data_IF_107400249920
#
_entry.id   IF_107400249920
#
_cell.length_a   1.000
_cell.length_b   1.000
_cell.length_c   1.000
_cell.angle_alpha   90.00
_cell.angle_beta   90.00
_cell.angle_gamma   90.00
#
_symmetry.space_group_name_H-M   'P 1'
#
loop_
_entity.id
_entity.type
_entity.pdbx_description
1 polymer ?
#
# COMPACT_ATOMS: atom_id res chain seq x y z
N UNK A 1 -18.54 -16.24 2.93
CA UNK A 1 -17.99 -14.88 2.43
C UNK A 1 -18.75 -13.63 2.82
N UNK A 2 -17.96 -12.83 3.45
CA UNK A 2 -19.02 -11.73 3.39
C UNK A 2 -19.36 -10.58 2.04
N UNK A 3 -20.07 -9.59 2.71
CA UNK A 3 -20.26 -8.81 1.14
C UNK A 3 -19.37 -8.04 0.88
N UNK A 4 -18.38 -7.78 1.53
CA UNK A 4 -16.87 -7.20 0.71
C UNK A 4 -16.23 -8.27 0.14
N UNK A 5 -16.15 -9.20 0.46
CA UNK A 5 -15.20 -10.49 -0.21
C UNK A 5 -15.84 -10.66 -1.67
N UNK A 6 -16.98 -11.00 -1.32
CA UNK A 6 -17.81 -11.53 -3.01
C UNK A 6 -18.06 -9.96 -3.79
N UNK A 7 -18.05 -9.27 -3.58
CA UNK A 7 -17.77 -7.56 -4.15
C UNK A 7 -16.15 -7.81 -4.85
N UNK A 8 -15.38 -7.85 -4.02
CA UNK A 8 -13.81 -7.97 -3.88
C UNK A 8 -13.36 -9.18 -4.85
N UNK A 9 -14.32 -10.43 -5.63
CA UNK A 9 -14.04 -11.31 -6.29
C UNK A 9 -14.57 -10.96 -7.65
N UNK A 10 -15.04 -10.07 -7.64
CA UNK A 10 -15.90 -9.44 -8.82
C UNK A 10 -15.25 -8.48 -9.18
N UNK A 11 -14.82 -7.62 -8.25
CA UNK A 11 -13.98 -6.82 -8.65
C UNK A 11 -12.57 -7.78 -9.87
N UNK A 12 -11.75 -8.53 -8.97
CA UNK A 12 -11.14 -8.82 -9.58
C UNK A 12 -11.04 -10.24 -10.98
N UNK A 13 -12.32 -9.98 -11.42
CA UNK A 13 -13.18 -10.99 -12.66
C UNK A 13 -13.16 -10.05 -13.33
N UNK A 14 -13.54 -8.77 -12.91
CA UNK A 14 -13.70 -7.02 -14.16
C UNK A 14 -11.92 -7.05 -14.86
N UNK A 15 -11.21 -6.81 -13.71
CA UNK A 15 -10.24 -6.89 -13.89
C UNK A 15 -9.36 -8.19 -14.82
N UNK A 16 -9.71 -9.47 -14.49
CA UNK A 16 -9.14 -10.07 -15.52
C UNK A 16 -9.53 -10.37 -17.01
N UNK A 17 -10.93 -10.05 -17.22
CA UNK A 17 -11.53 -9.86 -18.43
C UNK A 17 -11.52 -8.62 -19.03
N UNK A 18 -11.24 -7.40 -18.34
CA UNK A 18 -10.69 -6.32 -19.06
C UNK A 18 -9.24 -6.05 -19.25
N UNK A 19 -8.35 -6.72 -18.68
CA UNK A 19 -6.81 -6.28 -18.75
C UNK A 19 -6.46 -7.79 -19.69
N UNK A 20 -6.87 -8.59 -20.01
CA UNK A 20 -6.38 -9.29 -21.08
C UNK A 20 -5.28 -9.24 -21.54
N UNK A 21 -4.49 -8.87 -21.16
CA UNK A 21 -2.61 -9.03 -21.11
C UNK A 21 -1.85 -10.12 -20.30
N UNK A 22 -1.76 -11.43 -21.38
CA UNK A 22 -0.63 -11.89 -21.32
C UNK A 22 0.49 -11.67 -20.71
N UNK A 23 0.88 -12.25 -18.99
CA UNK A 23 1.68 -11.82 -18.24
C UNK A 23 3.17 -12.42 -19.35
N UNK A 24 3.93 -11.34 -19.19
CA UNK A 24 5.69 -11.35 -20.15
C UNK A 24 6.20 -12.46 -18.94
N UNK A 25 5.90 -13.00 -17.53
CA UNK A 25 6.53 -13.69 -17.12
C UNK A 25 6.79 -15.24 -17.32
N UNK A 26 6.05 -15.56 -18.68
CA UNK A 26 5.63 -17.02 -18.85
C UNK A 26 6.75 -17.47 -19.44
N UNK A 27 7.77 -17.02 -19.97
CA UNK A 27 9.11 -16.59 -20.67
C UNK A 27 10.08 -17.83 -19.68
N UNK A 28 10.16 -18.52 -18.91
CA UNK A 28 10.68 -19.23 -18.89
C UNK A 28 10.59 -21.01 -18.81
N UNK A 29 11.00 -21.12 -19.99
CA UNK A 29 10.93 -22.59 -20.70
C UNK A 29 10.85 -23.82 -19.53
N UNK A 30 9.55 -24.57 -19.58
CA UNK A 30 9.22 -25.57 -19.05
C UNK A 30 10.10 -26.82 -19.03
N UNK A 31 10.82 -26.55 -19.92
CA UNK A 31 11.49 -27.80 -20.24
C UNK A 31 13.09 -28.19 -19.77
N UNK A 32 13.03 -27.07 -18.74
CA UNK A 32 14.46 -27.46 -17.80
C UNK A 32 14.55 -28.27 -16.82
N UNK A 33 14.85 -29.27 -16.17
CA UNK A 33 15.47 -29.61 -14.83
C UNK A 33 14.46 -28.81 -13.71
N UNK A 34 13.80 -29.39 -12.95
CA UNK A 34 13.22 -28.57 -11.92
C UNK A 34 14.04 -28.00 -11.03
N UNK A 35 15.27 -28.50 -10.81
CA UNK A 35 16.32 -27.95 -9.33
C UNK A 35 16.98 -26.71 -10.79
N UNK A 36 17.48 -27.11 -11.64
CA UNK A 36 18.02 -26.13 -12.52
C UNK A 36 17.26 -24.94 -12.91
N UNK A 37 16.31 -25.29 -12.86
CA UNK A 37 15.34 -24.05 -13.27
C UNK A 37 14.93 -23.24 -11.92
N UNK A 38 14.70 -23.88 -10.69
CA UNK A 38 14.99 -23.26 -9.57
C UNK A 38 16.10 -22.54 -9.08
N UNK A 39 17.37 -23.07 -9.13
CA UNK A 39 18.18 -22.32 -8.85
C UNK A 39 17.99 -21.04 -10.02
N UNK A 40 18.17 -21.51 -11.38
CA UNK A 40 18.56 -19.84 -12.00
C UNK A 40 17.14 -18.87 -11.78
N UNK A 41 16.03 -18.87 -10.84
CA UNK A 41 15.12 -18.10 -10.82
C UNK A 41 15.77 -17.64 -9.26
N UNK A 42 15.92 -18.67 -8.38
CA UNK A 42 16.47 -18.12 -7.23
C UNK A 42 17.44 -16.84 -7.51
N UNK A 43 18.46 -16.99 -8.05
CA UNK A 43 19.72 -16.42 -8.54
C UNK A 43 19.32 -14.87 -9.17
N UNK A 44 18.37 -15.15 -10.32
CA UNK A 44 17.57 -13.84 -11.07
C UNK A 44 16.81 -12.91 -9.86
N UNK A 45 16.08 -13.50 -9.00
CA UNK A 45 15.20 -12.59 -8.80
C UNK A 45 16.41 -12.17 -7.33
N UNK A 46 17.26 -12.46 -6.59
CA UNK A 46 18.59 -11.96 -5.95
C UNK A 46 19.15 -10.71 -6.95
N UNK A 47 19.47 -11.38 -8.27
CA UNK A 47 19.83 -9.63 -8.60
C UNK A 47 19.02 -8.46 -8.79
N UNK A 48 17.94 -8.99 -8.95
CA UNK A 48 16.83 -8.34 -9.75
C UNK A 48 16.33 -7.09 -8.56
N UNK A 49 17.15 -7.24 -7.59
CA UNK A 49 16.59 -6.77 -5.94
C UNK A 49 17.19 -5.17 -6.45
N UNK A 50 16.05 -3.91 -6.62
CA UNK A 50 16.67 -2.89 -7.09
C UNK A 50 17.42 -2.74 -8.54
N UNK A 51 16.83 -3.39 -9.28
CA UNK A 51 17.52 -3.70 -10.81
C UNK A 51 16.89 -3.33 -11.60
N UNK A 52 16.82 -2.76 -13.06
CA UNK A 52 15.96 -2.78 -14.00
C UNK A 52 15.85 -4.13 -14.62
N UNK A 53 14.34 -4.76 -15.27
CA UNK A 53 14.56 -5.99 -15.56
C UNK A 53 15.15 -6.68 -16.88
N UNK A 54 15.81 -5.56 -17.86
CA UNK A 54 16.49 -5.37 -19.15
C UNK A 54 17.70 -6.06 -18.35
N UNK A 55 18.66 -5.38 -17.72
CA UNK A 55 19.34 -5.12 -16.86
C UNK A 55 19.95 -6.92 -16.07
N UNK A 56 18.49 -6.56 -15.43
CA UNK A 56 18.65 -8.07 -14.62
C UNK A 56 18.30 -9.78 -15.65
N UNK A 57 17.93 -9.60 -16.40
CA UNK A 57 18.05 -10.61 -17.85
C UNK A 57 19.39 -10.48 -18.55
N UNK A 58 20.14 -9.47 -18.85
CA UNK A 58 21.40 -9.41 -19.71
C UNK A 58 22.73 -9.99 -17.95
N UNK A 59 22.42 -9.66 -17.18
CA UNK A 59 23.39 -9.94 -16.21
C UNK A 59 23.05 -11.47 -15.53
N UNK A 60 22.14 -11.73 -15.75
CA UNK A 60 21.92 -13.65 -15.62
C UNK A 60 22.12 -14.25 -16.24
N UNK A 61 21.46 -13.93 -17.71
CA UNK A 61 22.35 -14.47 -18.96
C UNK A 61 23.83 -14.85 -19.26
N UNK A 62 24.71 -13.54 -18.81
CA UNK A 62 25.99 -13.76 -18.81
C UNK A 62 26.67 -14.64 -17.33
N UNK A 63 25.96 -14.53 -16.44
CA UNK A 63 26.27 -15.42 -15.12
C UNK A 63 25.86 -16.80 -15.52
N UNK A 64 24.50 -16.99 -15.80
CA UNK A 64 24.08 -18.67 -16.33
C UNK A 64 25.01 -19.31 -17.55
N UNK A 65 25.84 -18.36 -18.44
CA UNK A 65 26.88 -19.30 -18.77
C UNK A 65 28.13 -19.82 -18.17
N UNK A 66 28.35 -19.46 -16.98
CA UNK A 66 29.45 -20.19 -15.99
C UNK A 66 28.72 -20.78 -14.42
N UNK A 67 27.65 -20.34 -14.58
CA UNK A 67 26.94 -21.29 -13.33
C UNK A 67 25.91 -22.17 -13.74
N UNK A 68 25.96 -23.28 -13.56
CA UNK A 68 25.16 -24.37 -13.88
C UNK A 68 24.22 -24.60 -12.49
N UNK A 69 25.23 -24.38 -11.15
CA UNK A 69 24.42 -25.39 -10.35
C UNK A 69 25.07 -24.13 -9.00
N UNK A 70 25.18 -24.76 -7.28
CA UNK A 70 25.30 -23.80 -6.34
C UNK A 70 27.14 -24.10 -6.47
N UNK A 71 27.33 -24.95 -6.76
CA UNK A 71 29.29 -25.65 -6.76
C UNK A 71 29.42 -24.65 -7.94
N UNK A 72 29.29 -24.47 -8.47
CA UNK A 72 30.03 -23.13 -9.96
C UNK A 72 29.89 -22.14 -9.48
N UNK A 73 28.86 -21.60 -8.67
CA UNK A 73 28.51 -20.23 -8.18
C UNK A 73 29.73 -20.06 -7.34
N UNK A 74 29.97 -20.76 -5.82
CA UNK A 74 30.65 -20.90 -4.97
C UNK A 74 32.19 -20.67 -5.35
N UNK A 75 32.18 -21.71 -6.57
CA UNK A 75 34.01 -21.69 -6.70
C UNK A 75 34.18 -20.25 -7.92
N UNK A 76 33.42 -19.73 -8.09
CA UNK A 76 34.29 -18.10 -8.55
C UNK A 76 34.41 -17.14 -7.59
N UNK A 77 35.53 -16.71 -7.80
CA UNK A 77 36.42 -15.32 -6.97
C UNK A 77 35.27 -14.46 -7.02
N UNK A 78 35.59 -13.58 -5.42
CA UNK A 78 34.56 -13.51 -5.19
C UNK A 78 34.79 -11.76 -6.28
N UNK A 79 36.03 -11.24 -6.57
CA UNK A 79 36.10 -9.88 -7.79
C UNK A 79 35.38 -10.17 -8.59
N UNK A 80 35.69 -11.57 -9.64
CA UNK A 80 35.14 -12.12 -10.32
C UNK A 80 33.32 -12.12 -10.89
N UNK A 81 33.06 -12.51 -9.49
CA UNK A 81 31.15 -12.49 -9.48
C UNK A 81 30.93 -10.83 -8.97
N UNK A 82 32.08 -10.37 -8.46
CA UNK A 82 31.24 -8.54 -8.52
C UNK A 82 31.80 -8.01 -9.63
N UNK A 83 32.17 -8.28 -10.66
CA UNK A 83 32.58 -7.92 -12.12
C UNK A 83 30.81 -8.26 -12.46
N UNK A 84 31.17 -9.46 -12.80
CA UNK A 84 29.55 -10.32 -13.76
C UNK A 84 28.67 -9.42 -13.00
N UNK A 85 28.09 -9.28 -11.55
CA UNK A 85 27.19 -8.63 -11.10
C UNK A 85 27.35 -6.87 -11.08
N UNK A 86 28.34 -6.60 -11.80
CA UNK A 86 28.28 -5.09 -11.19
C UNK A 86 27.21 -4.41 -12.15
N UNK A 87 26.69 -4.36 -13.14
CA UNK A 87 25.89 -3.41 -14.00
C UNK A 87 24.43 -3.97 -13.15
N UNK A 88 23.99 -4.64 -12.37
CA UNK A 88 22.79 -4.64 -11.77
C UNK A 88 22.77 -3.34 -10.29
N UNK A 89 23.91 -2.78 -10.15
CA UNK A 89 24.15 -2.12 -9.13
C UNK A 89 24.26 -3.00 -7.42
N UNK A 90 24.65 -2.27 -6.09
CA UNK A 90 24.89 -2.60 -5.48
C UNK A 90 25.45 -4.10 -5.13
N UNK A 91 26.45 -4.55 -6.45
CA UNK A 91 26.73 -5.61 -6.73
C UNK A 91 27.78 -6.46 -5.64
N UNK A 92 28.82 -6.04 -4.47
CA UNK A 92 29.19 -6.11 -3.69
C UNK A 92 28.24 -6.69 -2.70
N UNK A 93 27.49 -6.34 -2.87
CA UNK A 93 26.48 -6.65 -1.63
C UNK A 93 25.69 -8.19 -2.21
N UNK A 94 24.93 -7.55 -3.43
CA UNK A 94 24.91 -8.83 -4.13
C UNK A 94 25.60 -10.22 -4.83
N UNK A 95 27.02 -9.87 -4.77
CA UNK A 95 27.98 -11.31 -4.96
C UNK A 95 28.06 -11.62 -3.41
N UNK A 96 28.28 -11.71 -2.71
CA UNK A 96 28.22 -11.85 -1.24
C UNK A 96 27.28 -12.67 -0.92
N UNK A 97 25.89 -12.12 -1.19
CA UNK A 97 24.80 -13.03 -1.08
C UNK A 97 24.79 -14.17 -1.42
N UNK A 98 25.18 -14.07 -3.03
CA UNK A 98 25.07 -15.05 -3.73
C UNK A 98 25.92 -16.13 -3.70
N UNK A 99 26.98 -16.12 -3.60
CA UNK A 99 28.03 -16.81 -2.85
C UNK A 99 27.51 -17.28 -1.43
N UNK A 100 26.83 -16.90 -0.70
CA UNK A 100 26.83 -17.06 0.66
C UNK A 100 25.67 -18.02 0.49
N UNK A 101 24.76 -18.04 -0.57
CA UNK A 101 23.50 -18.49 -0.58
C UNK A 101 24.08 -19.58 -1.09
N UNK A 102 25.11 -19.83 -2.43
CA UNK A 102 25.39 -20.93 -2.69
C UNK A 102 26.08 -22.44 -1.87
N UNK A 103 26.91 -21.52 -0.70
CA UNK A 103 27.06 -21.72 0.17
C UNK A 103 26.51 -23.10 1.21
N UNK A 104 25.15 -22.48 1.35
CA UNK A 104 24.16 -22.80 2.44
C UNK A 104 23.44 -23.76 1.87
N UNK A 105 23.28 -23.64 0.29
CA UNK A 105 22.40 -24.93 -0.52
C UNK A 105 23.16 -25.58 -0.57
N UNK A 106 24.60 -25.34 -1.02
CA UNK A 106 25.47 -27.01 -0.63
C UNK A 106 25.02 -27.64 0.70
N UNK A 107 25.21 -27.28 1.46
CA UNK A 107 25.73 -27.61 3.16
C UNK A 107 24.60 -27.74 3.44
N UNK A 108 23.30 -27.53 3.48
CA UNK A 108 21.92 -27.46 4.39
C UNK A 108 20.70 -27.97 3.14
N UNK A 109 21.15 -27.98 2.05
CA UNK A 109 19.88 -28.26 1.02
C UNK A 109 20.23 -29.13 0.06
N UNK A 110 21.65 -29.90 0.20
CA UNK A 110 22.16 -31.03 -1.06
C UNK A 110 22.29 -30.52 -2.37
N UNK A 111 22.66 -29.58 -2.18
CA UNK A 111 22.52 -28.43 -3.35
C UNK A 111 21.12 -28.17 -4.29
N UNK A 112 20.12 -28.04 -3.58
CA UNK A 112 18.45 -27.98 -4.03
C UNK A 112 18.15 -26.94 -3.01
N UNK A 113 17.40 -26.12 -4.39
CA UNK A 113 16.40 -24.90 -3.74
C UNK A 113 15.53 -25.36 -3.02
N UNK A 114 15.54 -24.70 -1.45
CA UNK A 114 14.34 -25.17 -0.38
C UNK A 114 12.99 -24.94 -0.98
N UNK A 115 11.71 -25.81 -0.97
CA UNK A 115 10.54 -25.62 -1.83
C UNK A 115 9.68 -24.84 -0.63
N UNK A 116 10.25 -24.36 0.32
CA UNK A 116 8.98 -23.35 1.69
C UNK A 116 9.36 -21.85 1.61
N UNK A 117 8.69 -21.25 1.60
CA UNK A 117 8.69 -19.95 2.10
C UNK A 117 10.01 -19.25 3.19
N UNK A 118 9.51 -20.19 4.40
CA UNK A 118 10.30 -20.21 5.51
C UNK A 118 12.06 -20.66 5.28
N UNK A 119 11.90 -21.02 4.48
CA UNK A 119 13.03 -21.78 4.65
C UNK A 119 13.63 -20.75 3.18
N UNK A 120 13.33 -20.49 2.32
CA UNK A 120 13.90 -19.54 1.60
C UNK A 120 14.11 -18.28 1.91
N UNK A 121 13.45 -17.88 3.04
CA UNK A 121 13.68 -16.41 3.04
C UNK A 121 14.90 -16.33 4.74
N UNK A 122 14.76 -17.50 4.90
CA UNK A 122 16.65 -17.55 5.47
C UNK A 122 17.40 -17.87 4.57
N UNK A 123 17.61 -17.91 3.17
CA UNK A 123 18.48 -17.72 2.74
C UNK A 123 19.16 -16.08 2.48
N UNK A 124 20.59 -15.83 2.44
CA UNK A 124 20.69 -14.05 2.29
C UNK A 124 20.33 -13.42 0.53
N UNK A 125 19.78 -12.54 0.81
CA UNK A 125 19.38 -11.55 -0.26
C UNK A 125 17.65 -11.93 -0.51
N UNK A 126 17.06 -12.93 0.32
CA UNK A 126 16.01 -13.64 -0.60
C UNK A 126 14.87 -12.94 0.67
N UNK A 127 14.11 -11.88 0.28
CA UNK A 127 12.94 -10.73 1.12
C UNK A 127 11.38 -11.88 0.75
N UNK A 128 10.72 -12.30 1.58
CA UNK A 128 9.46 -12.75 1.57
C UNK A 128 8.91 -12.68 0.14
N UNK A 129 8.81 -11.44 -0.90
CA UNK A 129 8.20 -11.49 -1.74
C UNK A 129 9.46 -12.42 -2.90
N UNK A 130 10.30 -12.16 -2.73
CA UNK A 130 11.24 -13.35 -3.21
C UNK A 130 10.99 -14.84 -3.31
N UNK A 131 10.70 -15.30 -2.24
CA UNK A 131 10.41 -16.39 -1.74
C UNK A 131 8.98 -17.06 -2.70
N UNK A 132 7.68 -15.58 -2.44
CA UNK A 132 6.74 -15.71 -3.08
C UNK A 132 7.11 -15.87 -4.41
N UNK A 133 8.22 -15.21 -5.55
CA UNK A 133 8.25 -15.29 -7.02
C UNK A 133 8.99 -17.16 -7.09
N UNK A 134 9.86 -17.25 -6.45
CA UNK A 134 10.19 -18.76 -6.34
C UNK A 134 9.39 -19.82 -6.58
N UNK A 135 8.38 -19.64 -5.47
CA UNK A 135 7.35 -20.64 -5.12
C UNK A 135 6.74 -20.70 -6.39
N UNK A 136 5.77 -19.34 -6.91
CA UNK A 136 5.57 -19.68 -8.45
C UNK A 136 5.75 -20.12 -9.27
N UNK A 137 6.89 -19.57 -9.70
CA UNK A 137 8.03 -19.92 -11.30
C UNK A 137 8.97 -20.83 -11.11
N UNK A 138 9.39 -21.35 -10.07
CA UNK A 138 10.16 -22.13 -9.73
C UNK A 138 9.11 -23.91 -9.77
N UNK A 139 8.33 -23.99 -8.58
CA UNK A 139 7.36 -25.03 -7.74
C UNK A 139 6.19 -25.11 -8.55
N UNK A 140 5.55 -24.09 -9.22
CA UNK A 140 4.29 -24.03 -10.13
C UNK A 140 3.25 -23.69 -8.65
N UNK A 141 4.01 -23.48 -7.59
CA UNK A 141 2.61 -23.38 -6.57
C UNK A 141 2.00 -22.46 -6.31
N UNK A 142 0.82 -22.70 -5.18
CA UNK A 142 0.07 -21.24 -4.82
C UNK A 142 1.04 -20.11 -3.96
N UNK A 143 1.68 -19.31 -4.29
CA UNK A 143 2.03 -18.45 -3.35
C UNK A 143 1.46 -16.27 -4.06
N UNK A 144 1.39 -16.04 -3.11
CA UNK A 144 0.16 -14.56 -3.05
C UNK A 144 1.68 -13.61 -3.25
N UNK A 145 2.09 -12.99 -4.15
CA UNK A 145 3.16 -11.47 -3.94
C UNK A 145 2.37 -10.58 -3.81
N UNK A 146 2.68 -9.74 -2.54
CA UNK A 146 2.50 -8.76 -2.59
C UNK A 146 3.03 -7.36 -2.17
N UNK A 147 3.14 -6.54 -3.40
CA UNK A 147 3.40 -5.71 -3.37
C UNK A 147 2.73 -3.87 -2.96
N UNK A 148 3.07 -3.01 -3.50
CA UNK A 148 2.76 -1.86 -2.95
C UNK A 148 1.39 -1.54 -3.61
N UNK A 149 1.10 -1.87 -4.72
CA UNK A 149 0.13 -2.24 -5.53
C UNK A 149 -1.33 -2.83 -4.74
N UNK A 150 -0.65 -4.29 -4.81
CA UNK A 150 -1.66 -5.37 -4.03
C UNK A 150 -2.11 -4.96 -2.53
N UNK A 151 -0.90 -4.38 -1.88
CA UNK A 151 -0.96 -3.76 -0.40
C UNK A 151 -2.27 -2.87 -0.32
N UNK A 152 -2.11 -1.34 -1.36
CA UNK A 152 -2.95 -0.90 -1.30
C UNK A 152 -4.46 -0.48 -1.61
N UNK A 153 -4.30 -1.70 -2.64
CA UNK A 153 -5.89 -1.40 -3.60
C UNK A 153 -6.49 -2.57 -2.79
N UNK A 154 -5.94 -3.92 -2.47
CA UNK A 154 -6.82 -4.84 -1.25
C UNK A 154 -7.55 -4.20 -0.16
N UNK A 155 -6.61 -3.14 0.59
CA UNK A 155 -6.71 -2.78 1.85
C UNK A 155 -7.70 -1.36 1.89
N UNK A 156 -7.48 -0.54 0.20
CA UNK A 156 -8.86 0.48 -0.47
C UNK A 156 -10.26 -0.35 -0.39
N UNK A 157 -9.89 -1.79 -1.16
CA UNK A 157 -11.82 -2.38 -1.28
C UNK A 157 -11.86 -3.01 0.17
N UNK A 158 -11.65 -3.03 1.12
CA UNK A 158 -11.95 -2.99 2.48
C UNK A 158 -11.84 -4.61 2.38
N UNK A 159 -11.00 -5.06 1.99
CA UNK A 159 -10.64 -7.05 1.25
C UNK A 159 -9.43 -7.09 2.69
N UNK A 160 -8.81 -6.44 2.98
CA UNK A 160 -7.77 -6.40 3.64
C UNK A 160 -7.42 -5.19 4.86
N UNK A 161 -7.28 -5.24 6.35
CA UNK A 161 -7.28 -4.16 6.70
C UNK A 161 -5.61 -4.37 7.56
N UNK A 162 -4.90 -4.45 7.02
CA UNK A 162 -3.52 -4.57 7.74
C UNK A 162 -2.52 -3.22 7.29
N UNK A 163 -1.28 -3.01 8.02
CA UNK A 163 -0.66 -2.21 7.88
C UNK A 163 0.82 -2.43 7.15
N UNK A 164 1.30 -3.55 7.13
CA UNK A 164 2.06 -4.28 5.95
C UNK A 164 1.85 -4.87 5.01
N UNK A 165 2.98 -5.24 3.77
CA UNK A 165 2.52 -6.21 2.72
C UNK A 165 2.60 -7.68 3.28
N UNK A 166 3.23 -8.10 4.12
CA UNK A 166 3.23 -8.92 5.09
C UNK A 166 1.79 -9.57 5.66
N UNK A 167 1.58 -8.83 6.31
CA UNK A 167 0.38 -8.94 6.91
C UNK A 167 -0.87 -9.02 5.77
N UNK A 168 -0.82 -8.42 4.87
CA UNK A 168 -1.71 -8.39 3.71
C UNK A 168 -1.67 -9.67 3.13
N UNK A 169 -0.82 -10.57 2.81
CA UNK A 169 -0.48 -11.75 2.47
C UNK A 169 -1.00 -12.97 2.93
N UNK A 170 -0.67 -13.00 4.52
CA UNK A 170 -1.67 -13.28 5.37
C UNK A 170 -3.01 -13.83 5.12
N UNK A 171 -3.80 -12.48 5.09
CA UNK A 171 -5.52 -11.98 5.11
C UNK A 171 -5.49 -13.07 3.85
N UNK A 172 -4.81 -12.68 3.24
CA UNK A 172 -5.08 -13.24 1.80
C UNK A 172 -5.05 -14.41 1.80
N UNK A 173 -3.91 -15.05 2.52
CA UNK A 173 -4.40 -16.42 2.31
C UNK A 173 -5.54 -17.08 2.98
N UNK A 174 -5.74 -16.16 3.48
CA UNK A 174 -6.93 -17.20 4.70
C UNK A 174 -8.36 -16.67 3.68
N UNK A 175 -8.34 -15.92 2.83
CA UNK A 175 -9.85 -15.34 2.27
C UNK A 175 -9.79 -15.37 0.92
N UNK A 176 -8.79 -14.96 0.24
CA UNK A 176 -8.68 -14.80 -0.97
C UNK A 176 -8.90 -16.52 -2.12
N UNK A 177 -9.49 -16.99 -2.82
CA UNK A 177 -9.53 -18.34 -3.67
C UNK A 177 -8.48 -18.44 -4.10
N UNK A 178 -7.90 -19.92 -4.31
CA UNK A 178 -6.62 -20.47 -5.00
C UNK A 178 -6.37 -19.72 -6.31
N UNK A 179 -7.06 -19.87 -6.69
CA UNK A 179 -7.53 -19.55 -8.72
C UNK A 179 -6.96 -18.21 -8.69
N UNK A 180 -6.83 -16.84 -7.73
CA UNK A 180 -6.37 -15.75 -8.01
C UNK A 180 -4.95 -15.75 -7.52
N UNK A 181 -4.19 -16.63 -6.45
CA UNK A 181 -2.79 -16.96 -5.87
C UNK A 181 -2.17 -15.94 -7.07
N UNK A 182 -1.56 -16.44 -8.20
CA UNK A 182 -0.93 -16.32 -9.61
C UNK A 182 -1.48 -15.30 -10.20
N UNK A 183 -2.49 -14.84 -10.16
CA UNK A 183 -3.28 -13.69 -11.24
C UNK A 183 -3.27 -12.58 -10.58
N UNK A 184 -3.30 -11.98 -8.79
CA UNK A 184 -3.59 -11.08 -8.40
C UNK A 184 -2.63 -10.15 -8.10
N UNK A 185 -1.05 -10.16 -8.18
CA UNK A 185 -0.09 -9.58 -8.48
C UNK A 185 -0.19 -8.72 -9.97
N UNK A 186 -0.47 -9.55 -10.95
CA UNK A 186 -0.26 -8.77 -12.25
C UNK A 186 -1.41 -8.09 -12.46
N UNK A 187 -2.88 -8.47 -11.97
CA UNK A 187 -3.69 -7.57 -12.25
C UNK A 187 -3.86 -6.23 -11.21
N UNK A 188 -3.56 -6.31 -9.92
CA UNK A 188 -3.61 -5.08 -9.55
C UNK A 188 -2.60 -4.01 -9.62
N UNK A 189 -1.13 -4.67 -10.02
CA UNK A 189 -0.41 -3.81 -10.38
C UNK A 189 -0.19 -2.94 -11.25
N UNK A 190 -0.73 -3.66 -12.64
CA UNK A 190 -1.64 -2.77 -13.89
C UNK A 190 -2.59 -1.87 -13.81
N UNK A 191 -3.42 -2.60 -13.25
CA UNK A 191 -4.57 -1.40 -12.41
C UNK A 191 -4.39 -0.41 -11.89
N UNK A 192 -3.28 -0.69 -10.62
CA UNK A 192 -2.61 0.21 -9.75
C UNK A 192 -1.50 0.99 -10.67
N UNK A 193 -0.84 0.78 -11.85
CA UNK A 193 0.14 1.92 -12.19
C UNK A 193 -0.92 2.87 -12.84
N UNK A 194 -1.69 2.34 -13.61
CA UNK A 194 -2.81 3.16 -15.20
C UNK A 194 -3.71 4.10 -13.97
N UNK A 195 -4.76 3.39 -13.64
CA UNK A 195 -5.88 3.92 -12.95
C UNK A 195 -5.99 4.09 -11.17
N UNK A 196 -5.53 3.08 -10.17
CA UNK A 196 -5.86 3.23 -9.31
C UNK A 196 -4.71 3.33 -8.42
N UNK A 197 -4.46 4.13 -8.68
CA UNK A 197 -2.87 5.08 -8.40
C UNK A 197 -2.74 5.82 -6.84
N UNK A 198 -1.71 5.96 -5.83
CA UNK A 198 -2.48 6.59 -4.86
C UNK A 198 -3.01 7.92 -4.76
N UNK A 199 -3.25 8.70 -6.39
CA UNK A 199 -4.07 10.08 -6.39
C UNK A 199 -4.91 9.21 -7.48
N UNK A 200 -6.10 7.91 -6.75
CA UNK A 200 -6.95 7.48 -7.66
C UNK A 200 -7.45 8.34 -9.06
N UNK A 201 -7.19 7.76 -10.26
CA UNK A 201 -8.04 8.05 -11.42
C UNK A 201 -9.47 7.82 -11.46
N UNK A 202 -10.37 8.09 -10.66
CA UNK A 202 -11.54 7.54 -10.64
C UNK A 202 -12.37 7.52 -11.89
N UNK A 203 -12.25 8.96 -12.34
CA UNK A 203 -13.04 9.20 -13.32
C UNK A 203 -12.75 8.27 -14.95
N UNK A 204 -11.34 8.10 -14.96
CA UNK A 204 -11.27 6.88 -15.64
C UNK A 204 -11.40 5.23 -15.65
N UNK A 205 -11.64 5.35 -14.37
CA UNK A 205 -12.12 3.72 -14.11
C UNK A 205 -13.05 2.79 -14.46
N UNK A 206 -13.15 1.50 -14.70
CA UNK A 206 -14.09 0.43 -15.95
C UNK A 206 -15.46 1.28 -14.78
N UNK A 207 -16.15 1.48 -15.43
CA UNK A 207 -17.65 1.60 -15.40
C UNK A 207 -18.05 0.92 -14.37
N UNK A 208 -18.16 -0.45 -14.36
CA UNK A 208 -18.44 -1.40 -13.75
C UNK A 208 -18.12 -1.47 -12.02
N UNK A 209 -16.60 -1.46 -12.24
CA UNK A 209 -15.50 -0.97 -10.92
C UNK A 209 -15.91 -0.31 -10.12
N UNK A 210 -16.79 1.06 -10.87
CA UNK A 210 -16.46 2.01 -9.87
C UNK A 210 -18.22 1.82 -8.66
N UNK A 211 -19.12 1.45 -9.62
CA UNK A 211 -20.14 0.57 -8.98
C UNK A 211 -20.16 0.29 -8.02
N UNK A 212 -19.44 -1.11 -7.70
CA UNK A 212 -18.90 -1.99 -6.85
C UNK A 212 -17.80 -1.41 -5.82
N UNK A 213 -16.80 -0.22 -6.10
CA UNK A 213 -16.05 0.17 -5.53
C UNK A 213 -16.18 1.33 -4.19
N UNK A 214 -16.16 0.47 -2.84
CA UNK A 214 -16.20 0.50 -1.63
C UNK A 214 -15.71 2.71 -1.53
N UNK A 215 -14.54 2.74 -2.09
CA UNK A 215 -13.40 3.75 -1.48
C UNK A 215 -14.09 4.93 -2.95
N UNK A 216 -14.72 4.47 -3.88
CA UNK A 216 -15.68 5.54 -4.99
C UNK A 216 -16.74 6.15 -4.73
N UNK A 217 -17.59 4.89 -3.72
CA UNK A 217 -18.85 5.59 -3.17
C UNK A 217 -18.67 6.01 -1.93
N UNK A 218 -17.69 6.41 -1.10
CA UNK A 218 -16.95 7.10 -0.02
C UNK A 218 -16.62 8.57 -0.61
N UNK A 219 -16.06 8.29 -1.36
CA UNK A 219 -15.56 9.99 -2.36
C UNK A 219 -16.89 10.24 -2.83
N UNK A 220 -17.73 9.94 -3.54
CA UNK A 220 -18.78 10.63 -3.71
C UNK A 220 -20.09 11.11 -2.86
N UNK A 221 -20.42 9.57 -1.74
CA UNK A 221 -21.03 10.77 -0.20
C UNK A 221 -20.36 12.18 0.29
N UNK A 222 -18.91 11.85 0.01
CA UNK A 222 -18.37 13.09 0.91
C UNK A 222 -18.68 14.53 -0.33
N UNK A 223 -18.34 14.27 -1.58
CA UNK A 223 -18.77 15.63 -2.44
C UNK A 223 -20.57 15.68 -2.44
N UNK A 224 -21.28 14.67 -2.03
CA UNK A 224 -22.48 15.31 -1.53
C UNK A 224 -22.59 16.26 -0.47
N UNK A 225 -22.30 14.99 0.62
CA UNK A 225 -22.76 15.90 1.86
C UNK A 225 -21.53 17.81 2.05
N UNK A 226 -20.88 17.60 1.20
CA UNK A 226 -20.44 19.29 0.61
C UNK A 226 -20.98 19.87 -0.29
N UNK A 227 -21.95 19.44 -0.87
CA UNK A 227 -22.82 20.22 -1.72
C UNK A 227 -24.28 20.61 -0.86
N UNK A 228 -24.64 19.67 -0.14
CA UNK A 228 -26.01 19.67 0.72
C UNK A 228 -25.93 21.04 1.49
N UNK A 229 -24.12 20.98 2.32
CA UNK A 229 -24.40 21.80 3.02
C UNK A 229 -23.59 23.07 2.85
N UNK A 230 -23.35 23.13 1.32
CA UNK A 230 -22.94 24.09 0.80
C UNK A 230 -21.14 24.82 0.76
N UNK A 231 -20.46 23.80 1.49
CA UNK A 231 -19.23 23.65 1.89
C UNK A 231 -18.68 24.31 0.11
N UNK A 232 -17.89 24.93 0.45
CA UNK A 232 -16.77 26.04 -0.06
C UNK A 232 -14.88 25.78 0.35
N UNK A 233 -14.21 24.65 -1.26
CA UNK A 233 -13.31 24.73 -0.92
C UNK A 233 -12.18 25.88 -0.87
N UNK A 234 -11.40 26.36 -0.20
CA UNK A 234 -11.32 27.85 0.53
C UNK A 234 -9.47 27.23 0.02
N UNK A 235 -9.16 28.70 -0.67
CA UNK A 235 -7.21 28.54 -0.57
C UNK A 235 -6.92 29.34 1.25
N UNK A 236 -6.11 28.51 1.96
CA UNK A 236 -5.67 28.71 3.05
C UNK A 236 -5.37 30.40 3.52
N UNK A 237 -5.34 31.32 2.34
CA UNK A 237 -5.07 32.31 2.15
C UNK A 237 -6.16 33.52 2.16
N UNK A 238 -7.54 32.35 2.04
CA UNK A 238 -8.79 33.27 1.44
C UNK A 238 -9.67 32.88 2.75
N UNK A 239 -9.48 32.76 3.93
CA UNK A 239 -10.50 31.85 4.74
C UNK A 239 -11.48 33.21 5.23
N UNK A 240 -12.60 32.77 5.14
CA UNK A 240 -13.54 34.09 5.81
C UNK A 240 -13.60 34.36 7.35
N UNK A 241 -13.55 35.59 7.10
CA UNK A 241 -14.22 36.06 8.95
C UNK A 241 -15.60 35.88 9.49
N UNK A 242 -16.12 35.55 8.82
CA UNK A 242 -17.45 35.21 9.27
C UNK A 242 -17.37 33.67 9.90
N UNK A 243 -18.46 33.74 10.81
CA UNK A 243 -18.97 32.11 12.01
C UNK A 243 -18.93 30.68 11.21
N UNK A 244 -18.75 30.19 10.96
CA UNK A 244 -19.39 28.72 10.60
C UNK A 244 -18.76 27.24 10.74
N UNK A 245 -19.03 26.50 9.58
CA UNK A 245 -18.43 25.10 9.93
C UNK A 245 -17.09 24.86 9.00
N UNK A 246 -15.83 23.95 9.07
CA UNK A 246 -14.91 23.73 8.60
C UNK A 246 -14.86 21.84 8.47
N UNK A 247 -14.10 21.96 7.50
CA UNK A 247 -13.18 19.96 7.47
C UNK A 247 -11.94 20.57 6.66
N UNK A 248 -11.10 19.94 7.47
CA UNK A 248 -9.79 20.09 7.12
C UNK A 248 -9.34 18.59 6.39
N UNK A 249 -8.91 18.45 5.45
CA UNK A 249 -8.47 17.29 5.20
C UNK A 249 -7.09 17.12 5.21
N UNK A 250 -6.50 16.49 6.15
CA UNK A 250 -5.37 16.02 6.76
C UNK A 250 -4.90 14.56 6.18
N UNK A 251 -3.77 15.21 5.64
CA UNK A 251 -2.81 13.95 4.83
C UNK A 251 -1.58 13.47 6.29
N UNK A 252 -1.88 11.87 6.49
CA UNK A 252 -1.10 11.30 7.18
C UNK A 252 0.22 10.44 6.05
N UNK A 253 1.12 10.45 6.13
CA UNK A 253 2.22 10.13 5.34
C UNK A 253 2.57 8.99 5.40
N UNK A 254 2.85 8.41 6.92
CA UNK A 254 2.88 7.17 7.26
C UNK A 254 2.45 6.68 8.67
N UNK A 255 1.71 5.62 9.38
CA UNK A 255 1.19 5.22 10.32
C UNK A 255 2.11 6.01 11.27
N UNK A 256 1.45 6.53 12.51
CA UNK A 256 1.84 7.16 14.07
C UNK A 256 1.31 6.86 15.03
N UNK A 257 1.56 6.68 16.55
CA UNK A 257 0.84 6.13 17.48
C UNK A 257 1.09 7.86 18.47
N UNK A 258 -0.14 8.47 18.47
CA UNK A 258 0.31 9.63 19.02
C UNK A 258 -0.26 9.86 20.30
N UNK A 259 0.34 10.24 21.52
CA UNK A 259 -0.44 10.47 22.80
C UNK A 259 -1.33 11.91 22.80
N UNK A 260 -2.62 12.01 22.71
CA UNK A 260 -3.74 13.00 22.91
C UNK A 260 -4.18 13.25 23.98
N UNK A 261 -3.64 14.04 25.02
CA UNK A 261 -4.00 14.17 26.30
C UNK A 261 -3.44 13.16 26.85
N UNK A 262 -4.54 12.16 27.57
CA UNK A 262 -3.56 10.64 28.11
C UNK A 262 -4.63 9.49 27.89
N UNK A 263 -4.81 9.71 26.11
CA UNK A 263 -5.07 8.62 25.24
C UNK A 263 -3.91 8.50 24.24
N UNK A 264 -3.50 7.31 24.00
CA UNK A 264 -2.61 6.58 22.96
C UNK A 264 -3.74 6.50 21.77
N UNK A 265 -3.30 6.89 20.02
CA UNK A 265 -4.45 6.50 19.59
C UNK A 265 -3.54 6.55 17.90
N UNK A 266 -3.54 5.49 17.78
CA UNK A 266 -2.50 4.53 16.11
C UNK A 266 -3.00 4.98 14.92
N UNK A 267 -2.69 6.30 13.90
CA UNK A 267 -3.23 6.89 13.20
C UNK A 267 -2.53 6.13 11.75
N UNK A 268 -3.24 5.46 11.31
CA UNK A 268 -2.96 4.85 9.69
C UNK A 268 -2.62 5.66 8.49
N UNK A 269 -1.81 5.53 7.64
CA UNK A 269 -1.59 6.31 6.75
C UNK A 269 -2.70 6.35 5.99
N UNK A 270 -2.87 7.57 5.45
CA UNK A 270 -4.02 7.97 4.75
C UNK A 270 -4.47 9.56 4.42
N UNK A 271 -5.88 9.66 4.36
CA UNK A 271 -6.80 10.86 4.37
C UNK A 271 -7.37 10.82 5.40
N UNK A 272 -7.36 12.23 6.06
CA UNK A 272 -8.13 11.64 7.25
C UNK A 272 -9.31 13.18 7.11
N UNK A 273 -10.92 13.55 7.41
CA UNK A 273 -11.47 14.51 8.13
C UNK A 273 -11.44 15.36 9.14
N UNK A 274 -10.90 16.18 9.85
CA UNK A 274 -11.21 16.88 10.39
C UNK A 274 -12.89 17.88 10.66
N UNK A 275 -13.54 17.92 11.26
CA UNK A 275 -14.66 18.55 11.25
C UNK A 275 -14.88 19.56 12.77
N UNK A 276 -14.61 20.93 12.32
CA UNK A 276 -15.13 21.92 13.14
C UNK A 276 -15.59 22.92 13.34
N UNK A 277 -16.72 23.78 13.99
CA UNK A 277 -16.97 24.90 14.28
C UNK A 277 -16.70 26.12 14.96
N UNK A 278 -16.60 27.62 14.29
CA UNK A 278 -16.03 28.55 14.47
C UNK A 278 -17.45 29.35 14.97
N UNK A 279 -17.64 29.04 16.16
CA UNK A 279 -19.65 29.82 16.53
C UNK A 279 -19.51 30.46 17.49
N UNK A 280 -17.50 30.39 18.62
CA UNK A 280 -18.06 31.25 19.91
C UNK A 280 -18.00 32.53 19.82
N UNK A 281 -18.00 33.41 20.64
CA UNK A 281 -18.16 34.45 20.85
C UNK A 281 -16.95 35.84 20.24
N UNK A 282 -15.53 34.92 20.35
CA UNK A 282 -14.73 36.08 19.87
C UNK A 282 -14.13 35.21 18.69
N UNK A 283 -14.97 33.76 17.66
CA UNK A 283 -14.10 33.14 16.75
C UNK A 283 -14.88 33.18 15.60
N UNK A 284 -14.01 33.11 14.91
CA UNK A 284 -14.47 33.04 13.18
C UNK A 284 -13.83 32.07 12.85
N UNK A 285 -14.66 31.93 11.32
CA UNK A 285 -13.32 30.62 10.50
C UNK A 285 -11.83 30.70 10.46
N UNK A 286 -11.64 32.08 9.93
CA UNK A 286 -10.56 32.80 9.93
C UNK A 286 -9.55 32.73 10.92
N UNK A 287 -10.16 32.92 12.65
CA UNK A 287 -9.26 32.58 13.83
C UNK A 287 -9.02 31.06 14.20
N UNK A 288 -9.98 30.48 13.64
CA UNK A 288 -10.16 29.36 13.95
C UNK A 288 -9.41 28.26 13.20
N UNK A 289 -9.41 28.39 12.11
CA UNK A 289 -8.32 27.94 10.92
C UNK A 289 -6.96 28.03 10.60
N UNK A 290 -6.83 29.59 10.83
CA UNK A 290 -5.51 30.02 10.89
C UNK A 290 -4.60 29.80 12.09
N UNK A 291 -5.20 29.57 13.18
CA UNK A 291 -4.67 28.44 14.52
C UNK A 291 -4.47 27.07 14.06
N UNK A 292 -5.79 26.53 13.62
CA UNK A 292 -4.71 24.90 12.82
C UNK A 292 -3.81 25.23 12.01
N UNK A 293 -3.32 26.03 10.97
CA UNK A 293 -2.44 26.13 9.95
C UNK A 293 -1.05 26.32 10.75
N UNK A 294 -1.29 27.34 11.52
CA UNK A 294 0.14 28.17 12.76
C UNK A 294 1.01 26.84 13.28
N UNK A 295 2.55 27.05 13.17
CA UNK A 295 3.31 25.93 13.58
C UNK A 295 3.33 26.89 15.37
N UNK A 296 4.33 25.74 15.86
CA UNK A 296 5.20 26.12 17.76
C UNK A 296 3.84 26.80 18.02
N UNK A 297 2.56 26.10 18.39
CA UNK A 297 1.70 26.59 19.35
C UNK A 297 1.41 26.06 20.65
N UNK A 298 0.61 26.02 21.62
CA UNK A 298 0.58 25.55 22.77
C UNK A 298 -0.71 25.13 22.34
N UNK A 299 -0.52 23.59 22.55
CA UNK A 299 -1.62 22.49 22.21
C UNK A 299 -2.48 22.31 23.16
N UNK A 300 -3.90 23.23 22.13
CA UNK A 300 -5.44 23.26 23.23
C UNK A 300 -5.98 22.18 22.75
N UNK A 301 -6.16 21.35 21.79
CA UNK A 301 -7.33 20.56 21.05
C UNK A 301 -6.23 19.44 20.49
N UNK A 302 -7.84 18.03 20.10
CA UNK A 302 -6.86 17.42 19.89
C UNK A 302 -6.28 16.92 18.56
N UNK A 303 -6.86 17.92 17.46
CA UNK A 303 -6.63 18.02 16.30
C UNK A 303 -4.85 18.69 16.35
N UNK A 304 -4.79 19.33 17.15
CA UNK A 304 -3.18 20.04 17.17
C UNK A 304 -1.66 19.50 17.47
N UNK A 305 -2.23 17.74 18.48
CA UNK A 305 -1.79 16.45 18.24
C UNK A 305 -1.47 15.72 16.85
N UNK A 306 -2.76 15.55 16.44
CA UNK A 306 -2.09 15.40 15.52
C UNK A 306 -1.56 16.11 14.12
N UNK A 307 -1.52 17.39 13.78
CA UNK A 307 -0.93 18.34 13.06
C UNK A 307 0.60 18.27 13.04
N UNK A 308 1.05 17.81 14.18
CA UNK A 308 2.49 17.51 14.31
C UNK A 308 3.44 16.88 13.32
N UNK A 309 2.33 15.42 12.86
CA UNK A 309 2.84 14.48 12.65
C UNK A 309 2.31 14.54 10.73
N UNK A 310 1.19 15.70 10.48
CA UNK A 310 0.20 15.56 9.06
C UNK A 310 0.68 16.89 8.98
N UNK A 311 -0.45 17.06 7.25
CA UNK A 311 -0.39 18.06 6.78
C UNK A 311 -2.33 18.35 6.56
N UNK A 312 -2.24 19.55 6.51
CA UNK A 312 -3.69 20.00 5.74
C UNK A 312 -3.60 20.35 4.61
N UNK A 313 -4.47 19.34 3.82
CA UNK A 313 -4.13 19.25 2.02
C UNK A 313 -5.31 20.08 1.70
N UNK A 314 -6.78 20.27 1.90
CA UNK A 314 -7.67 20.95 2.32
C UNK A 314 -8.15 21.20 3.27
N UNK A 315 -8.92 22.65 3.00
CA UNK A 315 -10.08 23.70 3.89
C UNK A 315 -11.00 23.84 3.15
N UNK A 316 -12.44 23.07 3.28
CA UNK A 316 -13.58 23.18 3.05
C UNK A 316 -14.48 24.38 3.94
N UNK A 317 -15.27 25.04 3.61
CA UNK A 317 -16.02 25.61 4.94
C UNK A 317 -17.36 26.50 4.24
N UNK A 318 -18.07 26.46 5.26
CA UNK A 318 -19.66 26.76 5.05
C UNK A 318 -20.04 27.72 6.36
N UNK A 319 -20.87 28.88 6.10
CA UNK A 319 -21.32 29.69 6.86
C UNK A 319 -22.71 29.16 8.04
N UNK A 320 -23.08 28.29 7.94
CA UNK A 320 -23.72 27.57 8.93
C UNK A 320 -23.17 26.80 9.50
N UNK A 321 -23.82 26.72 10.72
CA UNK A 321 -23.72 25.53 12.18
C UNK A 321 -24.49 24.30 11.68
N UNK A 322 -23.22 23.76 11.14
CA UNK A 322 -23.48 22.05 10.44
C UNK A 322 -22.82 21.13 11.49
N UNK A 323 -21.69 21.64 12.03
CA UNK A 323 -20.99 20.41 12.66
C UNK A 323 -21.03 18.94 13.05
N UNK A 324 -22.32 19.08 13.75
CA UNK A 324 -22.87 17.54 14.10
C UNK A 324 -23.24 17.07 12.92
N UNK A 325 -24.74 17.52 12.33
CA UNK A 325 -25.09 16.79 11.47
C UNK A 325 -24.14 16.39 10.17
N UNK A 326 -23.04 17.10 9.53
CA UNK A 326 -22.05 16.63 8.91
C UNK A 326 -20.98 15.50 9.39
N UNK A 327 -20.59 15.42 11.23
CA UNK A 327 -20.19 14.25 11.55
C UNK A 327 -21.14 13.20 11.43
N UNK A 328 -22.47 13.20 11.68
CA UNK A 328 -23.27 12.31 11.71
C UNK A 328 -23.06 11.22 10.23
N UNK A 329 -22.86 12.29 9.31
CA UNK A 329 -23.10 11.94 7.49
C UNK A 329 -21.48 11.20 7.41
N UNK A 330 -20.29 11.71 7.81
CA UNK A 330 -19.49 11.15 7.56
C UNK A 330 -19.30 10.10 8.27
N UNK A 331 -19.61 9.68 9.24
CA UNK A 331 -19.69 8.55 10.01
C UNK A 331 -20.44 7.33 9.41
N UNK A 332 -21.00 7.47 8.22
CA UNK A 332 -21.94 6.75 8.05
C UNK A 332 -21.04 5.78 6.67
N UNK A 333 -19.98 6.71 6.14
CA UNK A 333 -18.90 6.33 5.18
C UNK A 333 -17.92 6.09 5.02
N UNK A 334 -17.12 7.05 6.86
CA UNK A 334 -16.10 6.78 6.68
C UNK A 334 -15.47 5.95 8.04
N UNK A 335 -14.47 5.64 8.00
CA UNK A 335 -13.90 5.15 9.65
C UNK A 335 -13.84 6.49 10.51
N UNK A 336 -14.56 6.04 11.96
CA UNK A 336 -14.60 7.08 13.05
C UNK A 336 -13.28 7.16 13.97
N UNK A 337 -12.80 7.98 14.35
CA UNK A 337 -11.64 7.97 15.31
C UNK A 337 -12.51 8.25 16.45
N UNK A 338 -12.56 7.50 17.53
CA UNK A 338 -13.67 7.47 18.50
C UNK A 338 -13.13 7.88 19.81
N UNK A 339 -14.31 8.96 19.84
CA UNK A 339 -14.20 10.23 20.92
C UNK A 339 -13.16 10.97 20.56
N UNK A 340 -12.89 11.16 18.92
CA UNK A 340 -11.96 12.78 18.72
C UNK A 340 -12.43 13.87 18.65
N UNK A 341 -12.23 14.63 19.52
CA UNK A 341 -12.86 16.29 18.88
C UNK A 341 -14.34 16.40 18.96
N UNK A 342 -14.81 15.25 19.96
CA UNK A 342 -16.20 15.69 20.57
C UNK A 342 -16.66 15.84 22.23
N UNK A 343 -15.83 16.59 22.79
CA UNK A 343 -15.84 16.60 24.01
C UNK A 343 -17.20 17.38 24.45
N UNK A 344 -17.43 18.64 23.46
CA UNK A 344 -18.79 19.01 23.94
C UNK A 344 -20.05 18.58 22.74
N UNK A 345 -20.20 17.65 22.76
CA UNK A 345 -21.23 16.79 21.89
C UNK A 345 -21.68 15.45 21.98
N UNK A 346 -22.57 14.73 21.60
CA UNK A 346 -22.53 13.52 21.60
C UNK A 346 -22.34 13.00 20.17
N UNK A 347 -21.94 13.47 19.55
CA UNK A 347 -21.36 12.80 18.19
C UNK A 347 -20.09 11.57 18.26
N UNK A 348 -20.25 10.67 18.00
CA UNK A 348 -19.14 9.56 18.09
C UNK A 348 -17.50 9.69 17.72
N UNK A 349 -17.30 11.11 16.60
CA UNK A 349 -15.89 11.75 16.10
C UNK A 349 -16.53 13.01 15.43
N UNK A 350 -15.24 13.56 15.35
CA UNK A 350 -14.82 15.20 14.45
C UNK A 350 -14.03 14.40 13.80
N UNK A 351 -13.63 13.31 13.86
CA UNK A 351 -12.28 13.08 13.02
C UNK A 351 -12.50 11.66 12.09
N UNK A 352 -12.49 11.72 11.01
CA UNK A 352 -12.86 10.60 10.23
C UNK A 352 -11.80 9.86 9.10
N UNK A 353 -11.50 9.06 8.84
CA UNK A 353 -10.55 8.39 8.08
C UNK A 353 -10.84 7.47 6.87
N UNK A 354 -10.22 7.75 5.73
CA UNK A 354 -10.29 7.23 4.52
C UNK A 354 -9.01 6.36 4.39
N UNK A 355 -9.13 5.25 3.72
CA UNK A 355 -7.84 4.28 3.55
C UNK A 355 -7.10 5.05 2.42
N UNK A 356 -5.81 4.84 2.09
CA UNK A 356 -4.99 5.96 1.17
C UNK A 356 -5.18 4.95 -0.66
#
# INVERSE_FOLDING_TARGET
MNDFDTTFIKFLDILDEKLKKDAIVDKISKNSDKNERAFKILISTVISARTKDETTAKVSKELFKKVKNPKDLVQIPIDELEKLVHPAGFYKTKAKNLKKLGEILIDKYNSNVPNSIEELVTLPGVGRKTANLVMTLAFDDYAICVDTHVHRITNRWDYADTDSPENTEMELRKKLPKNYWKKINNLLVVFGQETCSPIPKCDKCFSEIKKICPHYNSLKEIEKIYTDFNFKKTPKTKIPKDKGTYVLRIKMNSPKTILVGKREIKFKKGDYFYIGSAMGDSMNLYNRISRHLSDNKKKRWHIDYLLEFSNVKEVNVTLGRFECDVSQRFNLVLDSIESFGCSDCKCKSHLYYIKP
#
